data_IF_939852296675
#
_entry.id   IF_939852296675
#
_cell.length_a   1.000
_cell.length_b   1.000
_cell.length_c   1.000
_cell.angle_alpha   90.00
_cell.angle_beta   90.00
_cell.angle_gamma   90.00
#
_symmetry.space_group_name_H-M   'P 1'
#
loop_
_entity.id
_entity.type
_entity.pdbx_description
1 polymer ?
#
# COMPACT_ATOMS: atom_id res chain seq x y z
N UNK A 1 15.30 16.80 -20.93
CA UNK A 1 15.80 15.82 -19.96
C UNK A 1 14.85 16.31 -18.42
N UNK A 2 14.08 14.42 -18.32
CA UNK A 2 13.39 14.53 -17.28
C UNK A 2 14.50 14.44 -15.89
N UNK A 3 14.26 15.66 -15.17
CA UNK A 3 15.40 16.19 -13.87
C UNK A 3 15.64 15.21 -13.17
N UNK A 4 14.65 13.45 -13.09
CA UNK A 4 14.81 12.91 -12.41
C UNK A 4 14.34 11.53 -12.89
N UNK A 5 15.83 10.35 -12.41
CA UNK A 5 16.19 8.96 -13.27
C UNK A 5 15.15 8.16 -12.66
N UNK A 6 13.95 8.76 -11.79
CA UNK A 6 13.37 7.50 -11.45
C UNK A 6 11.86 7.95 -10.97
N UNK A 7 10.71 7.32 -11.00
CA UNK A 7 9.11 7.72 -11.07
C UNK A 7 8.67 6.51 -9.86
N UNK A 8 8.86 7.23 -8.94
CA UNK A 8 8.42 6.93 -7.31
C UNK A 8 6.44 6.67 -7.61
N UNK A 9 5.83 5.89 -7.31
CA UNK A 9 4.10 5.89 -7.26
C UNK A 9 3.98 5.29 -5.59
N UNK A 10 3.15 5.79 -5.16
CA UNK A 10 2.77 5.81 -3.61
C UNK A 10 3.06 6.02 -2.40
N UNK A 11 4.54 6.06 -3.07
CA UNK A 11 5.56 6.77 -1.94
C UNK A 11 6.89 6.47 -2.60
N UNK A 12 7.80 6.88 -1.52
CA UNK A 12 9.37 6.45 -1.55
C UNK A 12 10.08 5.91 -0.20
N UNK A 13 11.01 5.90 -0.25
CA UNK A 13 12.16 5.31 0.90
C UNK A 13 12.46 7.01 1.77
N UNK A 14 12.50 7.51 1.33
CA UNK A 14 12.55 9.08 2.32
C UNK A 14 11.70 10.35 1.42
N UNK A 15 10.71 10.39 1.54
CA UNK A 15 9.43 11.10 0.66
C UNK A 15 10.01 12.37 0.90
N UNK A 16 10.37 13.07 2.36
CA UNK A 16 11.16 14.35 2.09
C UNK A 16 12.20 14.64 1.44
N UNK A 17 13.13 14.00 1.21
CA UNK A 17 14.29 14.18 0.46
C UNK A 17 14.03 14.19 -1.06
N UNK A 18 12.72 14.03 -1.90
CA UNK A 18 12.32 14.11 -2.92
C UNK A 18 12.36 16.16 -3.13
N UNK A 19 12.91 16.30 -4.75
CA UNK A 19 13.10 17.49 -4.65
C UNK A 19 11.57 18.04 -5.25
N UNK A 20 10.80 19.00 -4.84
CA UNK A 20 9.43 19.53 -4.87
C UNK A 20 8.66 18.90 -3.73
N UNK A 21 9.01 17.94 -2.74
CA UNK A 21 8.09 17.19 -2.26
C UNK A 21 7.72 18.46 -1.21
N UNK A 22 5.84 18.50 -1.04
CA UNK A 22 5.26 19.38 0.04
C UNK A 22 4.71 18.38 1.08
N UNK A 23 4.65 17.23 1.27
CA UNK A 23 4.13 15.89 2.08
C UNK A 23 5.58 15.13 2.17
N UNK A 24 5.61 14.66 3.83
CA UNK A 24 6.68 13.91 3.97
C UNK A 24 5.85 12.18 4.10
N UNK A 25 4.85 12.03 3.82
CA UNK A 25 4.00 10.77 4.08
C UNK A 25 4.10 10.36 2.78
N UNK A 26 4.35 8.71 2.44
CA UNK A 26 3.66 7.68 1.99
C UNK A 26 2.57 7.80 1.63
N UNK A 27 1.72 7.60 0.49
CA UNK A 27 0.39 7.73 0.49
C UNK A 27 -0.01 6.33 1.24
N UNK A 28 -1.67 6.48 1.92
CA UNK A 28 -2.23 5.35 2.74
C UNK A 28 -3.94 5.49 1.79
N UNK A 29 -4.00 4.55 1.16
CA UNK A 29 -5.53 3.90 0.19
C UNK A 29 -5.20 3.45 -1.33
N UNK A 30 -5.94 3.47 -1.73
CA UNK A 30 -5.91 2.86 -3.10
C UNK A 30 -5.87 3.86 -4.23
N UNK A 31 -4.87 2.97 -5.35
CA UNK A 31 -4.72 3.97 -6.10
C UNK A 31 -5.44 3.27 -7.89
N UNK A 32 -5.85 4.03 -8.34
CA UNK A 32 -6.27 2.92 -9.83
C UNK A 32 -5.63 3.80 -10.99
N UNK A 33 -5.80 3.43 -12.56
CA UNK A 33 -5.38 4.15 -13.30
C UNK A 33 -3.95 4.73 -13.37
N UNK A 34 -3.31 4.20 -12.46
CA UNK A 34 -2.08 5.16 -12.51
C UNK A 34 -0.97 4.66 -14.07
N UNK A 35 -1.08 5.49 -14.47
CA UNK A 35 -0.12 5.67 -16.19
C UNK A 35 0.74 6.72 -16.00
N UNK A 36 1.93 6.35 -16.49
CA UNK A 36 3.47 7.40 -16.99
C UNK A 36 2.59 7.84 -18.85
N UNK A 37 2.89 8.67 -19.79
CA UNK A 37 2.39 9.08 -20.61
C UNK A 37 3.19 10.05 -21.07
N UNK A 38 4.19 9.53 -21.98
CA UNK A 38 5.03 11.10 -22.62
C UNK A 38 5.39 10.51 -24.03
N UNK A 39 4.62 11.55 -24.94
CA UNK A 39 5.08 11.72 -26.53
C UNK A 39 4.24 10.46 -26.69
N UNK A 40 4.95 9.40 -27.23
CA UNK A 40 4.86 7.73 -28.01
C UNK A 40 4.29 7.02 -27.05
N UNK A 41 5.00 7.02 -25.68
CA UNK A 41 4.80 6.00 -24.49
C UNK A 41 3.62 5.95 -23.81
N UNK A 42 3.30 4.76 -23.54
CA UNK A 42 1.98 5.00 -22.30
C UNK A 42 2.56 3.53 -21.61
N UNK A 43 2.61 4.20 -20.27
CA UNK A 43 3.09 3.03 -19.47
C UNK A 43 2.23 2.64 -18.34
N UNK A 44 1.04 1.67 -18.13
CA UNK A 44 0.52 1.27 -16.97
C UNK A 44 1.06 0.55 -16.02
N UNK A 45 1.23 1.91 -14.81
CA UNK A 45 2.50 1.70 -13.97
C UNK A 45 1.77 0.22 -12.52
N UNK A 46 0.60 0.56 -12.54
CA UNK A 46 0.20 -0.83 -11.73
C UNK A 46 0.06 -2.11 -12.36
N UNK A 47 0.05 -2.01 -13.94
CA UNK A 47 -0.11 -3.33 -14.53
C UNK A 47 1.20 -4.08 -14.44
N UNK A 48 2.59 -3.12 -14.58
CA UNK A 48 3.92 -3.81 -14.70
C UNK A 48 4.76 -3.90 -13.52
N UNK A 49 4.12 -3.23 -12.39
CA UNK A 49 4.24 -3.59 -10.98
C UNK A 49 3.80 -4.99 -10.94
N UNK A 50 2.85 -5.52 -11.51
CA UNK A 50 1.66 -6.58 -11.03
C UNK A 50 2.46 -8.00 -11.84
N UNK A 51 2.88 -7.73 -12.97
CA UNK A 51 3.25 -8.33 -14.10
C UNK A 51 4.80 -8.85 -13.30
N UNK A 52 5.56 -8.25 -13.03
CA UNK A 52 6.70 -8.06 -12.48
C UNK A 52 7.65 -7.89 -13.33
N UNK A 53 7.91 -6.62 -14.54
CA UNK A 53 8.43 -6.43 -15.11
C UNK A 53 9.81 -5.69 -14.76
N UNK A 54 10.75 -6.34 -15.51
CA UNK A 54 12.34 -5.67 -15.05
C UNK A 54 12.25 -4.41 -14.74
N UNK A 55 11.45 -3.61 -15.12
CA UNK A 55 11.33 -1.87 -15.44
C UNK A 55 10.59 -1.02 -14.15
N UNK A 56 9.93 -1.95 -13.30
CA UNK A 56 9.64 -1.56 -11.75
C UNK A 56 10.16 -2.75 -11.05
N UNK A 57 10.43 -1.61 -9.80
CA UNK A 57 10.83 -2.52 -8.21
C UNK A 57 9.93 -2.33 -7.62
N UNK A 58 8.85 -3.01 -6.84
CA UNK A 58 7.97 -2.83 -6.26
C UNK A 58 8.53 -3.38 -4.78
N UNK A 59 7.92 -2.34 -3.59
CA UNK A 59 8.36 -2.35 -2.34
C UNK A 59 7.35 -2.56 -1.70
N UNK A 60 7.30 -3.49 -0.42
CA UNK A 60 6.52 -4.02 0.48
C UNK A 60 5.50 -5.09 0.07
N UNK A 61 4.35 -5.29 0.62
CA UNK A 61 3.25 -6.22 0.32
C UNK A 61 2.11 -5.46 -0.03
N UNK A 62 1.91 -5.49 -1.87
CA UNK A 62 0.74 -5.13 -2.38
C UNK A 62 -0.17 -5.99 -2.64
N UNK A 63 -1.44 -5.73 -2.65
CA UNK A 63 -2.86 -5.65 -3.28
C UNK A 63 -3.40 -5.39 -4.25
N UNK A 64 -3.34 -5.88 -5.32
CA UNK A 64 -3.54 -5.24 -6.70
C UNK A 64 -5.40 -5.59 -6.57
N UNK A 65 -5.81 -4.82 -5.42
CA UNK A 65 -7.47 -4.54 -5.68
C UNK A 65 -7.75 -3.84 -4.26
N UNK A 66 -8.50 -2.86 -4.51
CA UNK A 66 -9.03 -2.35 -3.65
C UNK A 66 -10.30 -2.99 -2.70
N UNK A 67 -9.90 -2.94 -1.36
CA UNK A 67 -10.82 -3.05 -0.51
C UNK A 67 -12.22 -2.37 -0.62
N UNK A 68 -13.70 -3.03 -0.36
CA UNK A 68 -14.90 -2.36 -0.14
C UNK A 68 -14.71 -2.15 1.45
N UNK A 69 -14.52 -0.83 1.80
CA UNK A 69 -15.07 -0.22 3.12
C UNK A 69 -14.02 0.57 3.75
N UNK A 70 -14.54 1.67 4.65
CA UNK A 70 -13.56 2.51 5.33
C UNK A 70 -12.38 1.84 5.82
N UNK A 71 -11.02 2.17 5.66
CA UNK A 71 -9.35 1.91 5.58
C UNK A 71 -9.95 2.07 7.63
N UNK A 72 -10.24 1.19 8.48
CA UNK A 72 -10.26 1.12 9.91
C UNK A 72 -8.82 1.70 10.16
N UNK A 73 -8.43 2.36 11.28
CA UNK A 73 -7.86 3.06 11.49
C UNK A 73 -6.79 1.66 12.34
N UNK A 74 -5.99 1.49 12.21
CA UNK A 74 -4.82 0.96 13.36
C UNK A 74 -5.09 1.11 14.75
N UNK A 75 -5.60 -0.11 15.73
CA UNK A 75 -5.46 -0.46 17.08
C UNK A 75 -4.48 -0.72 17.48
N UNK A 76 -4.12 0.19 18.60
CA UNK A 76 -2.94 -0.17 19.25
C UNK A 76 -3.34 -0.72 21.08
N UNK A 77 -2.96 -1.74 21.04
CA UNK A 77 -2.97 -2.30 22.76
C UNK A 77 -1.80 -2.16 23.61
N UNK A 78 -1.76 -1.17 23.90
CA UNK A 78 -1.00 -0.23 24.57
C UNK A 78 -0.61 -1.02 26.42
N UNK A 79 -1.23 -1.77 26.79
CA UNK A 79 -0.88 -2.66 28.12
C UNK A 79 -1.29 -4.00 27.59
N UNK A 80 -0.53 -4.72 28.34
CA UNK A 80 -0.59 -6.50 28.80
C UNK A 80 -1.88 -7.24 29.03
N UNK A 81 -2.78 -6.09 29.44
CA UNK A 81 -4.11 -6.65 29.91
C UNK A 81 -5.23 -6.14 28.53
N UNK A 82 -5.12 -5.17 27.97
CA UNK A 82 -5.54 -4.95 26.26
C UNK A 82 -5.96 -6.16 26.00
N UNK A 83 -7.37 -5.98 25.41
CA UNK A 83 -7.85 -7.12 24.73
C UNK A 83 -9.51 -6.45 24.19
N UNK A 84 -9.77 -6.80 22.85
CA UNK A 84 -11.02 -6.82 21.92
C UNK A 84 -12.07 -8.41 22.15
N UNK A 85 -13.05 -8.13 22.37
CA UNK A 85 -13.87 -8.90 22.49
C UNK A 85 -14.48 -9.15 21.20
N UNK A 86 -14.31 -9.89 20.03
CA UNK A 86 -14.82 -10.31 19.10
C UNK A 86 -16.11 -10.73 19.03
N UNK A 87 -17.70 -10.48 18.04
CA UNK A 87 -18.61 -11.74 18.05
C UNK A 87 -18.44 -13.17 18.12
N UNK A 88 -18.88 -13.69 18.06
CA UNK A 88 -19.12 -15.34 18.15
C UNK A 88 -18.53 -15.84 16.54
N UNK A 89 -17.86 -16.48 16.50
CA UNK A 89 -16.97 -17.06 15.23
C UNK A 89 -18.43 -18.25 14.60
N UNK A 90 -19.58 -17.96 13.55
CA UNK A 90 -20.24 -18.71 13.09
C UNK A 90 -20.39 -19.68 12.50
N UNK A 91 -18.61 -20.09 12.25
CA UNK A 91 -18.51 -20.81 10.30
C UNK A 91 -18.97 -22.05 10.84
N UNK A 92 -19.84 -22.68 9.83
CA UNK A 92 -20.63 -23.93 9.68
C UNK A 92 -19.94 -25.31 8.99
N UNK A 93 -19.00 -25.08 8.14
CA UNK A 93 -17.80 -25.67 7.42
C UNK A 93 -16.72 -24.98 6.62
N UNK A 94 -16.61 -23.71 6.54
CA UNK A 94 -15.42 -23.13 6.23
C UNK A 94 -15.52 -21.39 6.65
N UNK A 95 -14.59 -21.08 7.07
CA UNK A 95 -14.40 -19.54 7.04
C UNK A 95 -12.75 -19.16 7.39
N UNK A 96 -12.62 -17.73 7.57
CA UNK A 96 -11.17 -17.36 7.36
C UNK A 96 -11.02 -15.83 8.17
N UNK A 97 -10.04 -15.84 8.62
CA UNK A 97 -9.84 -14.55 9.41
C UNK A 97 -8.56 -14.12 8.97
N UNK A 98 -8.34 -12.91 8.65
CA UNK A 98 -7.21 -11.93 8.13
C UNK A 98 -6.96 -10.58 9.02
N UNK A 99 -6.06 -10.33 9.45
CA UNK A 99 -5.45 -9.66 9.99
C UNK A 99 -4.17 -8.96 10.20
N UNK A 100 -3.68 -7.77 10.07
CA UNK A 100 -2.25 -7.50 10.22
C UNK A 100 -1.89 -6.95 11.24
N UNK A 101 -0.82 -7.32 11.72
CA UNK A 101 0.02 -6.78 13.01
C UNK A 101 1.47 -6.36 13.23
N UNK A 102 2.10 -5.60 14.16
CA UNK A 102 3.46 -4.83 14.24
C UNK A 102 3.63 -4.63 15.62
N UNK A 103 4.83 -5.11 15.95
CA UNK A 103 4.95 -5.60 17.53
C UNK A 103 6.56 -5.35 17.80
N UNK A 104 6.72 -4.80 18.82
CA UNK A 104 7.62 -4.92 19.28
C UNK A 104 8.88 -5.79 20.66
N UNK A 105 7.62 -5.96 21.36
CA UNK A 105 7.76 -7.16 22.65
C UNK A 105 8.13 -8.15 21.97
#
# INVERSE_FOLDING_TARGET
MLSSSRVYVGGSVNTRALPGARVHNNFVGCMRKVEFVADTLRLNLLELGKSGSHLISVAGRLEYRCPSGETRDPITFTTRESHLILPPWNAKKSGNISFKFRTNE
#
